data_IF_760908380552
#
_entry.id   IF_760908380552
#
_cell.length_a   1.000
_cell.length_b   1.000
_cell.length_c   1.000
_cell.angle_alpha   90.00
_cell.angle_beta   90.00
_cell.angle_gamma   90.00
#
_symmetry.space_group_name_H-M   'P 1'
#
loop_
_entity.id
_entity.type
_entity.pdbx_description
1 polymer ?
#
# COMPACT_ATOMS: atom_id res chain seq x y z
N UNK A 1 3.72 -7.09 1.29
CA UNK A 1 3.09 -6.51 0.22
C UNK A 1 3.99 -5.97 -0.64
N UNK A 2 3.93 -5.81 -2.08
CA UNK A 2 4.97 -5.52 -2.75
C UNK A 2 4.52 -4.26 -3.51
N UNK A 3 5.11 -3.07 -4.02
CA UNK A 3 4.89 -1.75 -4.47
C UNK A 3 5.28 -2.05 -5.80
N UNK A 4 5.04 -1.78 -7.18
CA UNK A 4 5.65 -1.27 -8.55
C UNK A 4 5.90 0.31 -8.65
N UNK A 5 6.39 -0.01 -9.70
CA UNK A 5 6.98 1.35 -10.22
C UNK A 5 5.54 2.47 -10.86
N UNK A 6 4.61 1.68 -10.94
CA UNK A 6 3.60 2.81 -11.16
C UNK A 6 2.74 3.26 -10.15
N UNK A 7 3.49 3.25 -8.89
CA UNK A 7 3.33 3.79 -7.76
C UNK A 7 3.61 5.46 -7.60
N UNK A 8 2.78 6.55 -7.70
CA UNK A 8 2.65 7.89 -7.97
C UNK A 8 3.19 8.49 -6.23
N UNK A 9 2.65 8.10 -5.36
CA UNK A 9 2.57 8.58 -3.95
C UNK A 9 1.54 9.18 -3.20
N UNK A 10 0.28 8.70 -4.56
CA UNK A 10 -0.87 9.84 -4.00
C UNK A 10 -1.41 9.44 -2.33
N UNK A 11 -0.82 8.49 -1.59
CA UNK A 11 -1.21 7.75 -0.23
C UNK A 11 -2.91 7.64 0.14
N UNK A 12 -3.33 7.15 -0.82
CA UNK A 12 -4.50 6.73 -1.17
C UNK A 12 -5.08 4.97 -0.07
N UNK A 13 -3.79 4.05 -0.26
CA UNK A 13 -3.58 2.85 0.28
C UNK A 13 -3.26 3.41 2.11
N UNK A 14 -2.63 4.29 2.18
CA UNK A 14 -2.67 4.60 3.82
C UNK A 14 -3.50 5.18 4.63
N UNK A 15 -4.37 5.68 3.70
CA UNK A 15 -5.81 6.36 3.74
C UNK A 15 -6.55 5.38 4.37
N UNK A 16 -6.54 4.29 3.64
CA UNK A 16 -7.45 3.17 4.06
C UNK A 16 -7.14 1.93 4.96
N UNK A 17 -5.63 1.94 5.18
CA UNK A 17 -5.11 0.97 5.95
C UNK A 17 -5.69 0.62 7.45
N UNK A 18 -6.42 0.44 8.24
CA UNK A 18 -6.54 0.29 9.55
C UNK A 18 -5.70 -0.23 10.61
N UNK A 19 -4.75 -0.69 9.93
CA UNK A 19 -3.54 -1.01 10.85
C UNK A 19 -2.59 -0.27 11.04
N UNK A 20 -2.28 1.12 10.25
CA UNK A 20 -1.69 2.09 10.23
C UNK A 20 -0.41 1.73 9.62
N UNK A 21 -0.40 0.77 8.68
CA UNK A 21 1.06 0.31 8.70
C UNK A 21 1.50 0.55 7.21
N UNK A 22 1.25 1.64 6.24
CA UNK A 22 1.82 1.84 5.43
C UNK A 22 2.00 3.59 5.54
N UNK A 23 3.20 3.74 5.66
CA UNK A 23 4.04 4.84 4.56
C UNK A 23 4.00 5.54 3.56
N UNK A 24 4.05 6.87 3.16
CA UNK A 24 4.44 7.71 1.69
C UNK A 24 4.85 8.16 2.16
N UNK A 25 6.51 8.16 1.22
CA UNK A 25 7.22 9.32 1.28
C UNK A 25 7.65 9.11 -0.01
N UNK A 26 7.21 9.76 -1.00
CA UNK A 26 7.27 9.77 -2.64
C UNK A 26 6.94 8.64 -3.35
N UNK A 27 6.77 6.64 -2.73
CA UNK A 27 6.15 6.04 -3.00
C UNK A 27 5.63 4.99 -1.47
N UNK A 28 4.42 4.63 -1.43
CA UNK A 28 4.31 3.61 -0.54
C UNK A 28 5.29 2.87 -0.06
N UNK A 29 4.82 2.50 1.28
CA UNK A 29 5.99 1.01 1.53
C UNK A 29 5.14 1.15 2.85
N UNK A 30 5.28 -0.62 3.16
CA UNK A 30 4.72 -0.96 4.19
C UNK A 30 5.62 -1.24 5.31
N UNK A 31 5.36 -0.69 6.62
CA UNK A 31 6.15 -1.10 7.95
C UNK A 31 5.53 -2.50 8.55
N UNK A 32 6.84 -2.87 9.49
CA UNK A 32 6.48 -4.44 10.10
C UNK A 32 5.19 -4.61 10.75
N UNK A 33 4.46 -3.71 11.06
CA UNK A 33 2.99 -3.78 11.36
C UNK A 33 2.25 -4.23 10.30
N UNK A 34 2.55 -4.26 8.86
CA UNK A 34 1.82 -4.88 7.80
C UNK A 34 1.77 -6.37 8.00
N UNK A 35 0.38 -6.89 7.57
CA UNK A 35 0.20 -8.56 8.06
C UNK A 35 -0.44 -8.73 6.74
N UNK A 36 -0.44 -7.81 5.49
CA UNK A 36 -0.46 -8.47 4.29
C UNK A 36 -2.05 -8.95 3.68
N UNK A 37 -2.60 -7.95 4.37
CA UNK A 37 -4.02 -8.54 4.86
C UNK A 37 -4.71 -7.65 3.17
N UNK A 38 -4.18 -7.73 2.50
CA UNK A 38 -4.61 -7.19 1.29
C UNK A 38 -5.60 -5.92 0.81
N UNK A 39 -6.36 -5.84 1.80
CA UNK A 39 -7.61 -4.56 1.95
C UNK A 39 -7.19 -3.11 0.92
N UNK A 40 -5.83 -2.87 1.39
CA UNK A 40 -5.24 -1.89 0.36
C UNK A 40 -5.43 -1.77 -1.19
N UNK A 41 -5.26 -3.03 -1.72
CA UNK A 41 -5.29 -2.97 -2.80
C UNK A 41 -6.66 -2.61 -3.88
N UNK A 42 -7.77 -2.82 -3.80
CA UNK A 42 -8.77 -2.33 -4.31
C UNK A 42 -8.99 -0.34 -4.47
N UNK A 43 -8.00 -0.28 -3.41
CA UNK A 43 -7.35 1.85 -3.06
C UNK A 43 -6.66 2.62 -4.14
N UNK A 44 -5.99 1.12 -4.83
CA UNK A 44 -4.78 1.50 -5.55
C UNK A 44 -5.01 2.26 -6.96
N UNK A 45 -5.28 3.32 -7.49
CA UNK A 45 -5.96 3.88 -8.31
C UNK A 45 -5.19 3.33 -9.85
N UNK A 46 -3.78 3.02 -8.90
CA UNK A 46 -2.88 2.59 -10.61
C UNK A 46 -2.75 1.38 -10.32
N UNK A 47 -3.24 0.68 -9.58
CA UNK A 47 -2.88 -1.08 -9.53
C UNK A 47 -1.46 -1.52 -9.32
N UNK A 48 -0.70 -0.26 -8.55
CA UNK A 48 0.38 -0.51 -7.97
C UNK A 48 0.78 -1.57 -6.53
N UNK A 49 0.22 -1.83 -6.19
CA UNK A 49 0.27 -3.07 -4.96
C UNK A 49 -0.53 -4.63 -4.84
N UNK A 50 0.82 -5.48 -4.64
CA UNK A 50 0.66 -6.83 -4.61
C UNK A 50 1.17 -7.49 -2.99
N UNK A 51 0.08 -8.16 -2.76
CA UNK A 51 0.34 -9.30 -1.66
C UNK A 51 0.62 -10.85 -1.44
N UNK A 52 1.97 -11.07 -1.30
CA UNK A 52 1.43 -12.42 -0.85
C UNK A 52 0.46 -13.54 -0.96
N UNK A 53 -0.62 -14.47 -1.49
CA UNK A 53 -0.72 -15.19 -0.68
C UNK A 53 -0.81 -16.23 0.27
#
# INVERSE_FOLDING_TARGET
>A
MKINDNCVGCGQCASFCKKGAIEVRGRARATDACVDCGMCIPYCPVKAIEVPA
#
